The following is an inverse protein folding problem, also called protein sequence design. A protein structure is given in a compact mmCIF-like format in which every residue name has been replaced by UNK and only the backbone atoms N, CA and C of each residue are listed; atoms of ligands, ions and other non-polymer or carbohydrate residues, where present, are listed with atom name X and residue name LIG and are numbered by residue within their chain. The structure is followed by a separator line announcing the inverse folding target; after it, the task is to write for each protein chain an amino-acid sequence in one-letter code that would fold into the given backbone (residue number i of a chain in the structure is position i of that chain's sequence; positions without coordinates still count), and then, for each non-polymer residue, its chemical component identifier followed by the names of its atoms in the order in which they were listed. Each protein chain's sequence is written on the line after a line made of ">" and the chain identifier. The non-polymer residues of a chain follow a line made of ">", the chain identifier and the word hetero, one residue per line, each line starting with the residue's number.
data_IF_383172560100
#
_entry.id   IF_383172560100
#
_cell.length_a   1.000
_cell.length_b   1.000
_cell.length_c   1.000
_cell.angle_alpha   90.00
_cell.angle_beta   90.00
_cell.angle_gamma   90.00
#
_symmetry.space_group_name_H-M   'P 1'
#
loop_
_entity.id
_entity.type
_entity.pdbx_description
1 polymer ?
#
# COMPACT_ATOMS: atom_id res chain seq x y z
N UNK A 1 46.24 -12.59 62.26
CA UNK A 1 45.20 -13.16 63.17
C UNK A 1 43.62 -12.22 63.36
N UNK A 2 42.45 -12.40 62.43
CA UNK A 2 42.08 -14.21 63.04
C UNK A 2 41.66 -14.97 61.43
N UNK A 3 41.51 -16.14 61.42
CA UNK A 3 40.87 -17.27 60.38
C UNK A 3 39.56 -16.60 60.96
N UNK A 4 38.54 -16.75 59.86
CA UNK A 4 37.49 -18.06 60.55
C UNK A 4 36.37 -18.05 58.75
N UNK A 5 36.83 -19.06 58.41
CA UNK A 5 36.37 -19.85 57.29
C UNK A 5 34.68 -20.50 57.64
N UNK A 6 33.87 -20.72 56.17
CA UNK A 6 32.68 -21.19 56.27
C UNK A 6 31.36 -20.57 55.91
N UNK A 7 30.86 -20.68 54.97
CA UNK A 7 30.53 -21.95 54.51
C UNK A 7 29.86 -21.38 52.82
N UNK A 8 30.10 -22.42 52.83
CA UNK A 8 29.69 -22.92 51.16
C UNK A 8 28.14 -23.27 50.70
N UNK A 9 27.26 -22.32 49.52
CA UNK A 9 26.29 -21.91 49.12
C UNK A 9 26.49 -22.39 47.68
N UNK A 10 26.15 -24.00 47.02
CA UNK A 10 26.53 -23.67 45.50
C UNK A 10 25.28 -23.79 45.39
N UNK A 11 25.01 -23.37 44.45
CA UNK A 11 23.68 -23.17 43.10
C UNK A 11 24.08 -22.63 42.31
N UNK A 12 23.89 -24.27 41.61
CA UNK A 12 23.96 -24.92 40.03
C UNK A 12 22.55 -24.46 40.33
N UNK A 13 21.78 -23.66 38.82
CA UNK A 13 21.31 -23.79 37.76
C UNK A 13 21.72 -23.09 36.69
N UNK A 14 21.81 -23.50 35.46
CA UNK A 14 21.64 -22.79 34.05
C UNK A 14 20.53 -22.24 33.61
N UNK A 15 20.28 -20.84 33.27
CA UNK A 15 19.35 -20.52 32.62
C UNK A 15 19.41 -19.09 31.71
N UNK A 16 19.77 -18.93 31.03
CA UNK A 16 19.58 -17.91 29.83
C UNK A 16 18.57 -18.17 29.11
N UNK A 17 17.07 -17.05 29.48
CA UNK A 17 15.92 -16.64 29.17
C UNK A 17 15.47 -15.26 28.86
N UNK A 18 16.13 -15.30 27.49
CA UNK A 18 16.26 -13.97 26.70
C UNK A 18 14.32 -13.60 26.94
N UNK A 19 14.29 -12.05 27.38
CA UNK A 19 13.26 -11.00 27.27
C UNK A 19 13.06 -11.76 25.46
N UNK A 20 12.04 -11.90 25.10
CA UNK A 20 11.31 -12.01 23.93
C UNK A 20 9.94 -11.39 24.08
N UNK A 21 9.65 -9.90 24.43
CA UNK A 21 8.58 -9.33 24.13
C UNK A 21 8.11 -9.89 22.84
N UNK A 22 7.57 -10.50 22.03
CA UNK A 22 7.20 -10.30 20.42
C UNK A 22 6.44 -8.75 20.35
N UNK A 23 6.65 -7.91 20.20
CA UNK A 23 6.03 -6.98 19.48
C UNK A 23 5.11 -7.69 18.33
N UNK A 24 4.38 -8.05 18.13
CA UNK A 24 3.29 -8.49 17.60
C UNK A 24 2.78 -6.93 16.17
N UNK A 25 3.61 -6.84 15.50
CA UNK A 25 3.26 -6.11 14.79
C UNK A 25 1.77 -6.02 14.08
N UNK A 26 0.88 -5.67 14.80
CA UNK A 26 -0.53 -5.39 13.62
C UNK A 26 -0.64 -5.09 12.84
N UNK A 27 -0.40 -6.19 11.64
CA UNK A 27 -0.74 -5.97 10.70
C UNK A 27 -2.22 -5.21 9.70
N UNK A 28 -1.40 -4.06 9.10
CA UNK A 28 -2.32 -2.76 8.49
C UNK A 28 -3.37 -4.01 7.63
N UNK A 29 -4.81 -3.20 7.73
CA UNK A 29 -5.64 -4.36 6.97
C UNK A 29 -6.06 -3.64 5.68
N UNK A 30 -5.24 -2.77 5.61
CA UNK A 30 -5.71 -2.00 4.30
C UNK A 30 -4.29 -1.73 3.52
N UNK A 31 -4.76 -1.85 2.04
CA UNK A 31 -3.75 -1.54 1.24
C UNK A 31 -4.39 -0.62 -0.02
N UNK A 32 -3.52 0.09 -0.49
CA UNK A 32 -4.43 0.98 -2.05
C UNK A 32 -4.17 0.39 -2.97
N UNK A 33 -4.49 0.45 -4.14
CA UNK A 33 -4.12 -0.31 -5.74
C UNK A 33 -4.59 1.11 -6.37
N UNK A 34 -3.99 1.53 -6.92
CA UNK A 34 -3.68 2.92 -7.70
C UNK A 34 -3.39 2.31 -9.44
N UNK A 35 -4.47 2.61 -10.38
CA UNK A 35 -4.25 2.38 -12.07
C UNK A 35 -4.54 3.54 -12.97
N UNK A 36 -3.32 4.26 -13.44
CA UNK A 36 -3.79 5.73 -13.89
C UNK A 36 -3.84 6.86 -12.45
N UNK A 37 -5.32 7.19 -12.32
CA UNK A 37 -5.43 8.89 -11.66
C UNK A 37 -6.34 7.82 -10.53
N UNK A 38 -7.09 6.52 -10.84
CA UNK A 38 -7.77 5.50 -10.09
C UNK A 38 -7.41 4.84 -9.09
N UNK A 39 -7.53 5.48 -7.65
CA UNK A 39 -7.18 4.74 -6.81
C UNK A 39 -7.93 3.92 -5.68
N UNK A 40 -8.25 2.75 -5.49
CA UNK A 40 -8.87 1.93 -4.63
C UNK A 40 -8.53 0.88 -3.37
N UNK A 41 -9.24 0.88 -2.40
CA UNK A 41 -8.88 -0.13 -1.29
C UNK A 41 -9.34 -1.44 -1.52
N UNK A 42 -7.92 -2.38 -0.94
CA UNK A 42 -8.04 -3.59 -0.60
C UNK A 42 -7.79 -3.67 0.56
N UNK A 43 -9.06 -4.49 1.00
CA UNK A 43 -9.44 -5.46 2.74
C UNK A 43 -7.41 -6.76 2.33
N UNK A 44 -7.08 -6.60 2.64
CA UNK A 44 -5.95 -7.58 2.89
C UNK A 44 -6.30 -8.82 4.15
N UNK A 45 -5.61 -10.16 3.50
CA UNK A 45 -5.80 -11.20 4.49
C UNK A 45 -4.67 -11.39 4.90
N UNK A 46 -4.60 -11.85 6.34
CA UNK A 46 -3.53 -12.02 7.25
C UNK A 46 -2.82 -13.28 6.73
N UNK A 47 -1.52 -13.44 5.99
CA UNK A 47 -0.59 -14.56 6.32
C UNK A 47 0.57 -14.31 5.95
N UNK A 48 1.55 -15.27 5.88
CA UNK A 48 2.61 -15.13 5.68
C UNK A 48 3.28 -14.05 4.58
N UNK A 49 3.00 -14.24 3.55
CA UNK A 49 3.22 -13.37 2.08
C UNK A 49 2.60 -11.96 1.92
N UNK A 50 1.21 -11.68 2.52
CA UNK A 50 0.41 -10.18 2.80
C UNK A 50 1.51 -9.75 4.07
N UNK A 51 1.83 -10.39 4.88
CA UNK A 51 2.72 -9.31 5.81
C UNK A 51 4.25 -8.93 5.44
N UNK A 52 4.69 -10.17 4.48
CA UNK A 52 6.03 -9.42 3.61
C UNK A 52 5.76 -8.68 2.68
N UNK A 53 4.54 -8.64 2.52
CA UNK A 53 4.35 -7.45 1.10
C UNK A 53 3.93 -6.28 1.71
N UNK A 54 3.41 -5.98 3.05
CA UNK A 54 2.99 -5.03 4.29
C UNK A 54 4.40 -4.38 4.70
N UNK A 55 5.34 -5.40 4.73
CA UNK A 55 6.73 -4.84 4.83
C UNK A 55 7.16 -4.45 3.75
N UNK A 56 7.41 -4.81 2.72
CA UNK A 56 7.81 -4.28 1.76
C UNK A 56 7.53 -2.31 1.59
N UNK A 57 5.65 -2.81 1.59
CA UNK A 57 5.03 -1.75 1.18
C UNK A 57 5.31 -0.23 2.19
N UNK A 58 5.97 -0.93 3.38
CA UNK A 58 6.75 0.30 5.13
C UNK A 58 7.69 0.97 4.05
N UNK A 59 8.31 0.49 3.14
CA UNK A 59 9.60 0.68 2.84
C UNK A 59 9.52 1.88 1.74
N UNK A 60 8.93 1.67 0.65
CA UNK A 60 8.36 2.23 -0.47
C UNK A 60 7.21 1.25 -1.22
N UNK A 61 6.69 2.27 -2.00
CA UNK A 61 5.57 1.70 -2.82
C UNK A 61 5.97 0.98 -4.18
N UNK A 62 4.78 -0.05 -4.61
CA UNK A 62 5.57 -1.15 -5.38
C UNK A 62 5.03 -0.61 -6.77
N UNK A 63 5.49 -0.66 -7.48
CA UNK A 63 4.60 -0.36 -9.09
C UNK A 63 5.13 -1.39 -9.71
N UNK A 64 4.25 -1.98 -11.10
CA UNK A 64 4.52 -3.17 -11.51
C UNK A 64 3.72 -3.09 -12.80
N UNK A 65 4.69 -3.44 -14.09
CA UNK A 65 3.71 -3.35 -15.35
C UNK A 65 2.29 -4.90 -14.89
N UNK A 66 1.52 -4.53 -15.21
CA UNK A 66 0.46 -6.01 -15.40
C UNK A 66 -0.22 -5.92 -16.89
N UNK A 67 -0.13 -7.23 -17.37
CA UNK A 67 -0.79 -7.21 -18.62
C UNK A 67 -2.13 -8.64 -18.71
N UNK A 68 -2.84 -8.65 -19.35
CA UNK A 68 -4.25 -9.08 -19.32
C UNK A 68 -3.88 -10.90 -19.24
N UNK A 69 -3.79 -11.60 -19.09
CA UNK A 69 -4.05 -13.17 -18.81
C UNK A 69 -5.39 -13.85 -18.67
N UNK A 70 -5.65 -14.87 -19.55
CA UNK A 70 -6.41 -16.01 -20.03
C UNK A 70 -7.85 -15.45 -19.75
N UNK A 71 -7.55 -14.26 -20.06
CA UNK A 71 -9.39 -13.77 -20.23
C UNK A 71 -9.85 -12.83 -18.87
N UNK A 72 -9.11 -13.38 -17.41
CA UNK A 72 -9.50 -12.83 -15.97
C UNK A 72 -8.93 -12.74 -15.64
N UNK A 73 -8.03 -12.42 -15.65
CA UNK A 73 -7.02 -11.50 -14.95
C UNK A 73 -5.75 -10.60 -15.56
N UNK A 74 -5.46 -9.80 -14.72
CA UNK A 74 -3.90 -8.85 -14.78
C UNK A 74 -2.88 -9.44 -14.09
N UNK A 75 -2.00 -10.34 -14.95
CA UNK A 75 -0.43 -10.43 -13.84
C UNK A 75 0.61 -9.65 -14.56
N UNK A 76 1.34 -9.41 -13.28
CA UNK A 76 2.53 -8.83 -13.76
C UNK A 76 3.78 -9.04 -12.05
N UNK A 77 5.33 -9.37 -12.86
CA UNK A 77 6.49 -9.62 -11.91
C UNK A 77 6.46 -8.22 -10.90
N UNK A 78 6.21 -8.33 -9.51
CA UNK A 78 6.55 -7.46 -8.56
C UNK A 78 7.84 -6.92 -8.70
N UNK A 79 9.34 -7.31 -8.76
CA UNK A 79 10.67 -6.95 -8.63
C UNK A 79 10.92 -7.76 -7.42
N UNK A 80 10.35 -9.00 -6.97
CA UNK A 80 11.14 -9.36 -6.06
C UNK A 80 9.55 -10.33 -5.22
N UNK A 81 10.93 -11.29 -4.74
CA UNK A 81 10.02 -12.66 -4.20
C UNK A 81 9.37 -12.72 -2.91
N UNK A 82 8.53 -12.98 -2.48
CA UNK A 82 7.77 -13.18 -1.30
C UNK A 82 7.39 -14.42 -0.93
N UNK A 83 7.39 -14.86 0.43
CA UNK A 83 6.46 -15.94 0.72
C UNK A 83 5.44 -16.51 0.17
N UNK A 84 5.45 -17.76 0.36
CA UNK A 84 4.31 -18.21 -0.18
C UNK A 84 3.40 -18.76 0.74
N UNK A 85 1.70 -18.61 0.98
CA UNK A 85 0.90 -19.65 1.62
C UNK A 85 -0.36 -20.37 0.79
N UNK A 86 0.44 -21.13 -0.46
CA UNK A 86 -0.67 -21.07 -1.53
C UNK A 86 -1.66 -22.38 -0.88
N UNK A 87 -2.62 -21.62 -1.48
CA UNK A 87 -3.97 -22.76 -0.75
C UNK A 87 -5.26 -22.81 -2.02
N UNK A 88 -5.81 -23.86 -2.39
CA UNK A 88 -7.07 -24.11 -3.58
C UNK A 88 -7.74 -22.58 -3.44
N UNK A 89 -8.03 -21.97 -4.18
CA UNK A 89 -8.28 -20.51 -4.27
C UNK A 89 -9.50 -20.83 -5.71
N UNK A 90 -10.73 -20.46 -5.64
CA UNK A 90 -11.66 -20.06 -6.80
C UNK A 90 -11.56 -18.53 -6.54
N UNK A 91 -10.99 -17.83 -7.98
CA UNK A 91 -11.23 -16.28 -7.65
C UNK A 91 -12.07 -15.86 -8.22
N UNK A 92 -12.73 -14.46 -8.25
CA UNK A 92 -13.87 -13.78 -8.18
C UNK A 92 -13.30 -12.28 -9.02
N UNK A 93 -14.19 -11.39 -9.56
CA UNK A 93 -13.93 -9.90 -9.85
C UNK A 93 -13.54 -9.26 -8.62
N UNK A 94 -11.98 -8.81 -8.46
CA UNK A 94 -11.59 -8.12 -7.56
C UNK A 94 -10.96 -8.63 -6.57
N UNK A 95 -10.56 -10.33 -6.59
CA UNK A 95 -9.73 -10.67 -5.95
C UNK A 95 -8.36 -10.34 -6.49
N UNK A 96 -7.10 -10.32 -5.30
CA UNK A 96 -5.70 -10.17 -5.52
C UNK A 96 -5.19 -11.34 -4.70
N UNK A 97 -4.38 -11.96 -5.71
CA UNK A 97 -3.63 -12.99 -5.40
C UNK A 97 -1.72 -12.89 -5.76
N UNK A 98 -0.82 -13.64 -4.61
CA UNK A 98 0.80 -13.80 -4.73
C UNK A 98 0.76 -14.96 -5.71
N UNK A 99 0.92 -15.12 -6.92
CA UNK A 99 1.40 -16.52 -7.92
C UNK A 99 3.20 -16.52 -8.15
N UNK A 100 3.21 -17.66 -7.56
CA UNK A 100 4.70 -18.15 -7.80
C UNK A 100 5.79 -17.67 -7.01
N UNK A 101 4.98 -16.41 -5.72
CA UNK A 101 5.72 -15.95 -4.80
C UNK A 101 6.63 -14.80 -4.97
N UNK A 102 6.29 -14.19 -6.98
CA UNK A 102 6.83 -13.44 -7.49
C UNK A 102 5.85 -12.40 -8.53
N UNK A 103 4.45 -12.62 -8.78
CA UNK A 103 3.51 -11.96 -9.50
C UNK A 103 2.55 -12.14 -8.73
N UNK A 104 1.71 -10.77 -8.99
CA UNK A 104 0.14 -10.30 -8.56
C UNK A 104 -0.71 -10.62 -9.47
N UNK A 105 -1.49 -10.79 -9.54
CA UNK A 105 -2.86 -11.14 -10.16
C UNK A 105 -4.07 -10.37 -9.57
N UNK A 106 -4.69 -9.72 -10.30
CA UNK A 106 -5.69 -8.94 -10.30
C UNK A 106 -6.94 -9.46 -10.92
N UNK A 107 -7.82 -10.03 -10.26
CA UNK A 107 -9.12 -10.93 -11.06
C UNK A 107 -10.03 -9.89 -11.58
N UNK A 108 -10.30 -10.03 -12.71
CA UNK A 108 -11.90 -9.35 -12.90
C UNK A 108 -12.90 -10.44 -13.70
N UNK A 109 -11.97 -11.95 -13.91
CA UNK A 109 -13.03 -12.78 -14.06
C UNK A 109 -12.93 -14.20 -12.74
N UNK A 110 -13.16 -15.55 -13.21
CA UNK A 110 -12.83 -16.42 -12.03
C UNK A 110 -11.80 -16.81 -12.64
N UNK A 111 -11.15 -18.33 -11.82
CA UNK A 111 -9.93 -19.12 -11.72
C UNK A 111 -10.08 -20.35 -11.22
N UNK A 112 -9.72 -21.34 -10.85
CA UNK A 112 -8.99 -21.97 -10.05
C UNK A 112 -8.14 -22.62 -9.64
N UNK A 113 -6.56 -22.43 -8.93
CA UNK A 113 -5.83 -22.60 -8.22
C UNK A 113 -5.22 -22.46 -7.17
N UNK A 114 -4.03 -23.05 -7.09
CA UNK A 114 -3.25 -22.61 -5.72
C UNK A 114 -2.66 -21.78 -6.01
N UNK A 115 -2.90 -20.55 -4.67
CA UNK A 115 -2.61 -19.17 -4.75
C UNK A 115 -2.37 -18.90 -3.61
N UNK A 116 -1.63 -18.03 -2.75
CA UNK A 116 -1.39 -17.14 -1.87
C UNK A 116 -2.63 -15.88 -1.57
N UNK A 117 -3.45 -15.62 -1.12
CA UNK A 117 -4.56 -14.65 -0.91
C UNK A 117 -3.82 -13.80 -0.78
N UNK A 118 -3.74 -12.43 -1.27
CA UNK A 118 -3.63 -11.15 -0.39
C UNK A 118 -4.91 -10.64 0.04
N UNK A 119 -6.03 -10.07 -1.17
CA UNK A 119 -7.06 -9.50 -0.79
C UNK A 119 -7.70 -9.43 -1.50
N UNK A 120 -8.69 -8.29 -1.11
CA UNK A 120 -10.03 -8.07 -2.56
C UNK A 120 -10.03 -6.50 -2.39
N UNK A 121 -10.69 -5.93 -3.85
CA UNK A 121 -10.90 -4.50 -3.63
C UNK A 121 -12.48 -4.60 -2.76
N UNK A 122 -12.14 -3.24 -2.30
CA UNK A 122 -13.69 -3.01 -1.83
C UNK A 122 -14.66 -2.28 -2.59
N UNK A 123 -15.73 -2.76 -2.44
CA UNK A 123 -17.14 -1.61 -2.45
C UNK A 123 -17.30 -1.91 -3.98
N UNK A 124 -16.41 -2.53 -5.04
CA UNK A 124 -16.39 -2.85 -6.96
C UNK A 124 -17.33 -3.99 -6.88
N UNK A 125 -18.40 -3.81 -8.39
CA UNK A 125 -18.86 -4.79 -8.93
C UNK A 125 -18.21 -5.10 -9.66
N UNK A 126 -18.93 -6.16 -10.14
CA UNK A 126 -17.28 -7.05 -11.49
C UNK A 126 -17.37 -6.01 -12.66
N UNK A 127 -18.13 -5.48 -13.16
CA UNK A 127 -17.87 -4.36 -14.31
C UNK A 127 -17.05 -3.43 -13.91
N UNK A 128 -17.27 -2.80 -12.65
CA UNK A 128 -16.38 -1.85 -11.93
C UNK A 128 -15.28 -2.39 -11.92
N UNK A 129 -14.62 -3.28 -11.31
CA UNK A 129 -13.46 -3.99 -11.70
C UNK A 129 -13.18 -4.02 -12.84
N UNK A 130 -13.76 -4.54 -13.76
CA UNK A 130 -12.99 -4.84 -14.99
C UNK A 130 -12.86 -3.49 -15.78
N UNK A 131 -13.44 -2.84 -15.58
CA UNK A 131 -13.24 -1.04 -15.96
C UNK A 131 -11.97 -0.77 -14.99
N UNK A 132 -11.82 -0.90 -14.45
CA UNK A 132 -10.71 0.02 -13.31
C UNK A 132 -9.55 -0.51 -13.73
N UNK A 133 -9.48 -1.99 -13.47
CA UNK A 133 -8.33 -2.45 -14.06
C UNK A 133 -7.95 -2.64 -15.81
N UNK A 134 -8.52 -2.07 -16.68
CA UNK A 134 -8.86 -1.64 -17.80
C UNK A 134 -8.58 -3.28 -18.34
N UNK A 135 -9.81 -3.80 -18.39
CA UNK A 135 -9.75 -5.71 -19.06
C UNK A 135 -9.73 -5.49 -20.17
N UNK A 136 -8.78 -6.45 -21.09
CA UNK A 136 -8.46 -6.50 -22.21
C UNK A 136 -7.88 -5.16 -23.31
N UNK A 137 -7.70 -4.22 -22.47
CA UNK A 137 -7.38 -2.80 -22.94
C UNK A 137 -5.34 -3.04 -23.21
N UNK A 138 -4.77 -4.09 -22.84
CA UNK A 138 -3.06 -4.27 -22.40
C UNK A 138 -2.52 -4.13 -21.17
N UNK A 139 -1.51 -3.87 -21.50
CA UNK A 139 -0.81 -3.72 -20.38
C UNK A 139 -0.71 -2.28 -19.51
N UNK A 140 -0.88 -2.43 -18.28
CA UNK A 140 -1.29 -1.35 -17.04
C UNK A 140 -0.36 -1.29 -16.35
N UNK A 141 0.15 0.08 -15.70
CA UNK A 141 0.79 0.45 -14.69
C UNK A 141 -0.18 0.69 -13.30
N UNK A 142 0.40 -1.17 -12.54
CA UNK A 142 -0.33 -0.77 -11.08
C UNK A 142 0.96 -0.25 -10.15
N UNK A 143 0.27 0.48 -9.02
CA UNK A 143 1.04 0.57 -7.93
C UNK A 143 0.13 0.26 -6.48
N UNK A 144 1.18 -0.43 -5.74
CA UNK A 144 0.73 -0.70 -4.59
C UNK A 144 0.99 0.08 -3.50
N UNK A 145 0.66 0.51 -2.52
CA UNK A 145 0.58 1.36 -1.45
C UNK A 145 0.22 0.83 -0.02
N UNK A 146 0.33 1.91 1.41
CA UNK A 146 -0.22 1.88 2.34
C UNK A 146 -1.06 3.30 2.75
N UNK A 147 -0.93 3.87 2.06
CA UNK A 147 -1.48 5.58 1.71
C UNK A 147 -1.87 5.93 0.49
N UNK A 148 -3.27 5.94 0.11
CA UNK A 148 -3.79 6.79 -0.72
C UNK A 148 -3.30 7.34 -1.66
N UNK A 149 -2.71 6.76 -2.99
CA UNK A 149 -1.92 7.99 -3.78
C UNK A 149 -2.99 8.50 -4.46
N UNK A 150 -3.13 10.05 -4.11
CA UNK A 150 -4.05 11.40 -4.80
C UNK A 150 -3.26 11.95 -5.47
N UNK A 151 -3.47 11.79 -6.50
CA UNK A 151 -3.20 12.34 -8.41
C UNK A 151 -4.36 13.90 -8.01
N UNK A 152 -3.31 14.75 -7.43
CA UNK A 152 -4.47 16.24 -7.31
C UNK A 152 -4.47 16.76 -5.59
N UNK A 153 -4.85 18.12 -5.61
CA UNK A 153 -4.90 18.91 -4.66
C UNK A 153 -6.37 18.13 -3.91
N UNK A 154 -6.44 17.43 -2.96
CA UNK A 154 -8.30 17.05 -3.02
C UNK A 154 -8.66 18.25 -1.97
N UNK A 155 -8.31 18.63 -0.74
CA UNK A 155 -8.73 19.94 -0.55
C UNK A 155 -7.85 20.83 0.33
N UNK A 156 -8.62 22.01 0.07
CA UNK A 156 -7.50 23.64 0.77
C UNK A 156 -8.24 24.13 1.85
N UNK A 157 -7.77 23.74 3.07
CA UNK A 157 -7.75 24.34 3.92
C UNK A 157 -7.34 26.25 3.76
N UNK A 158 -8.01 26.96 3.58
CA UNK A 158 -7.77 28.51 3.63
C UNK A 158 -6.70 28.75 5.04
N UNK A 159 -6.11 29.20 4.99
CA UNK A 159 -5.48 29.68 6.31
C UNK A 159 -5.95 30.84 6.82
N UNK A 160 -6.78 30.71 8.14
CA UNK A 160 -7.40 31.52 8.48
C UNK A 160 -7.03 33.01 9.05
N UNK A 161 -5.61 33.20 9.05
CA UNK A 161 -5.25 34.40 9.60
C UNK A 161 -4.21 35.11 7.84
N UNK A 162 -4.90 35.11 7.38
CA UNK A 162 -4.34 35.41 5.56
C UNK A 162 -4.59 36.58 5.86
N UNK A 163 -3.79 37.67 5.24
CA UNK A 163 -3.83 39.13 4.80
C UNK A 163 -4.28 39.10 3.37
N UNK A 164 -4.70 38.70 2.28
CA UNK A 164 -4.74 38.55 1.61
C UNK A 164 -3.85 38.58 0.23
N UNK A 165 -2.70 38.09 1.01
CA UNK A 165 -1.50 37.40 0.05
C UNK A 165 -1.89 36.39 -1.17
N UNK A 166 -1.63 36.87 -2.25
CA UNK A 166 -1.58 36.07 -3.43
C UNK A 166 -0.81 35.29 -3.90
N UNK A 167 -0.53 33.98 -4.60
CA UNK A 167 0.52 32.78 -4.90
C UNK A 167 0.12 32.76 -6.06
N UNK A 168 1.41 32.78 -7.23
CA UNK A 168 1.24 32.50 -8.07
C UNK A 168 0.71 30.77 -8.55
N UNK A 169 0.70 30.40 -9.45
CA UNK A 169 0.46 29.16 -9.59
C UNK A 169 1.88 27.74 -9.32
N UNK A 170 2.66 28.63 -9.32
CA UNK A 170 4.12 27.91 -8.74
C UNK A 170 4.51 27.75 -7.30
N UNK A 171 3.41 28.55 -6.46
CA UNK A 171 3.75 28.60 -5.33
C UNK A 171 4.12 30.09 -4.58
N UNK A 172 4.90 30.70 -5.32
CA UNK A 172 5.68 31.85 -4.99
C UNK A 172 4.41 32.89 -4.46
N UNK A 173 4.79 34.32 -4.03
CA UNK A 173 3.90 35.41 -3.53
C UNK A 173 4.22 35.96 -4.74
N UNK A 174 2.84 36.43 -5.39
CA UNK A 174 2.73 37.53 -6.55
C UNK A 174 2.79 38.74 -6.21
N UNK A 175 4.01 39.00 -7.06
CA UNK A 175 4.27 40.69 -6.95
C UNK A 175 3.13 41.25 -7.13
N UNK A 176 3.55 42.64 -6.61
CA UNK A 176 2.45 43.62 -6.48
C UNK A 176 2.20 43.88 -8.08
N UNK A 177 0.72 43.79 -8.80
CA UNK A 177 0.36 44.50 -9.98
C UNK A 177 0.65 43.18 -10.78
N UNK A 178 1.25 41.92 -10.31
CA UNK A 178 1.08 40.69 -11.13
C UNK A 178 0.12 40.44 -11.81
N UNK A 179 0.23 40.12 -13.14
CA UNK A 179 -1.33 39.64 -14.02
C UNK A 179 -1.26 38.68 -14.15
N UNK A 180 -2.21 37.18 -14.11
CA UNK A 180 -2.34 36.17 -14.25
C UNK A 180 -2.91 34.63 -13.27
N UNK A 181 -2.75 34.16 -13.43
CA UNK A 181 -3.97 33.41 -12.62
C UNK A 181 -2.89 33.29 -10.89
N UNK A 182 -3.66 33.86 -10.19
CA UNK A 182 -3.25 33.94 -8.49
C UNK A 182 -4.36 32.38 -7.87
N UNK A 183 -3.77 32.06 -6.89
CA UNK A 183 -4.30 31.58 -5.32
C UNK A 183 -4.39 32.25 -4.90
N UNK A 184 -5.69 32.73 -3.96
CA UNK A 184 -5.75 33.66 -2.98
C UNK A 184 -6.89 32.95 -2.16
N UNK A 185 -6.70 32.54 -0.81
CA UNK A 185 -7.42 32.54 0.43
C UNK A 185 -7.81 30.91 -0.04
N UNK A 186 -6.64 30.32 -0.72
CA UNK A 186 -7.70 28.60 -1.49
C UNK A 186 -8.07 28.63 -2.87
N UNK A 187 -8.24 29.68 -3.07
CA UNK A 187 -9.37 29.81 -4.61
C UNK A 187 -8.41 30.67 -6.16
N UNK A 188 -8.47 30.29 -6.92
CA UNK A 188 -8.26 30.35 -8.12
C UNK A 188 -8.80 31.58 -8.06
N UNK A 189 -7.66 32.68 -8.62
CA UNK A 189 -8.36 34.13 -9.35
C UNK A 189 -7.82 34.18 -10.92
N UNK A 190 -8.11 35.03 -11.49
CA UNK A 190 -7.48 35.92 -12.52
C UNK A 190 -7.31 37.26 -12.45
N UNK A 191 -6.17 37.93 -12.18
CA UNK A 191 -5.46 39.62 -12.15
C UNK A 191 -5.47 39.87 -13.52
N UNK A 192 -6.32 40.84 -13.65
CA UNK A 192 -6.11 41.32 -15.17
C UNK A 192 -5.51 42.92 -15.02
#
# INVERSE_FOLDING_TARGET
>A
MKKMLWLLAAILITGCSKNSESFAQTMEEKMYITIGDETHTVTMEDNVGTRALVAALQTDNITYLAHDYGNFEKVGYVGQSFPTADHQTTTSAGDLVLYNGDNICIFYGSNSWSYTRIGKLDNLSADEVRRFVKAGEGEVSVTLSLQPIHTGIQELTPDENNDGTSYTITGQIAPKGYKGIVIQNGKKRINQ
#
